data_IF_225701896694
#
_entry.id   IF_225701896694
#
_cell.length_a   1.000
_cell.length_b   1.000
_cell.length_c   1.000
_cell.angle_alpha   90.00
_cell.angle_beta   90.00
_cell.angle_gamma   90.00
#
_symmetry.space_group_name_H-M   'P 1'
#
loop_
_entity.id
_entity.type
_entity.pdbx_description
1 polymer ?
#
# COMPACT_ATOMS: atom_id res chain seq x y z
N UNK A 1 -71.18 30.98 -11.57
CA UNK A 1 -70.04 31.13 -10.09
C UNK A 1 -68.96 29.85 -10.65
N UNK A 2 -67.83 30.47 -10.81
CA UNK A 2 -66.39 29.73 -10.72
C UNK A 2 -65.95 29.48 -9.42
N UNK A 3 -65.77 28.20 -9.37
CA UNK A 3 -64.88 27.54 -8.05
C UNK A 3 -63.90 27.46 -8.58
N UNK A 4 -62.42 27.69 -7.73
CA UNK A 4 -61.60 27.27 -6.97
C UNK A 4 -60.04 27.44 -7.68
N UNK A 5 -59.26 28.67 -7.57
CA UNK A 5 -58.14 28.72 -8.01
C UNK A 5 -57.06 28.13 -6.85
N UNK A 6 -56.88 26.51 -7.20
CA UNK A 6 -55.52 26.64 -6.07
C UNK A 6 -54.23 27.37 -6.04
N UNK A 7 -54.39 27.99 -5.06
CA UNK A 7 -53.05 28.55 -4.92
C UNK A 7 -51.60 27.94 -4.55
N UNK A 8 -51.10 27.87 -6.00
CA UNK A 8 -49.21 27.28 -5.90
C UNK A 8 -48.87 27.83 -4.80
N UNK A 9 -48.14 26.85 -4.19
CA UNK A 9 -46.79 27.48 -3.05
C UNK A 9 -45.72 27.51 -3.93
N UNK A 10 -44.75 28.42 -3.38
CA UNK A 10 -43.66 29.11 -3.95
C UNK A 10 -42.58 27.90 -3.59
N UNK A 11 -41.97 27.52 -5.15
CA UNK A 11 -40.94 26.44 -5.11
C UNK A 11 -39.80 27.30 -4.04
N UNK A 12 -39.28 26.61 -2.89
CA UNK A 12 -38.24 26.93 -2.43
C UNK A 12 -37.24 26.49 -3.13
N UNK A 13 -35.69 26.94 -2.80
CA UNK A 13 -34.97 26.88 -3.21
C UNK A 13 -34.41 25.56 -3.02
N UNK A 14 -33.94 25.51 -4.73
CA UNK A 14 -34.62 23.62 -5.06
C UNK A 14 -33.37 23.19 -4.48
N UNK A 15 -33.40 22.43 -3.86
CA UNK A 15 -32.44 21.12 -3.24
C UNK A 15 -32.20 20.45 -5.11
N UNK A 16 -31.50 21.35 -5.96
CA UNK A 16 -30.86 20.21 -7.06
C UNK A 16 -30.10 19.03 -5.85
N UNK A 17 -30.31 17.60 -6.51
CA UNK A 17 -30.12 16.78 -5.88
C UNK A 17 -28.42 16.94 -6.49
N UNK A 18 -27.43 17.20 -5.52
CA UNK A 18 -26.12 17.21 -6.02
C UNK A 18 -25.70 15.88 -7.22
N UNK A 19 -25.63 16.26 -8.29
CA UNK A 19 -25.42 15.56 -9.19
C UNK A 19 -24.32 14.56 -9.00
N UNK A 20 -24.04 13.33 -8.63
CA UNK A 20 -22.94 12.31 -8.22
C UNK A 20 -22.29 12.80 -9.57
N UNK A 21 -21.83 14.02 -10.07
CA UNK A 21 -21.29 14.36 -11.57
C UNK A 21 -19.56 14.01 -11.35
N UNK A 22 -18.98 12.98 -10.43
CA UNK A 22 -17.96 12.44 -10.00
C UNK A 22 -17.67 11.67 -8.81
N UNK A 23 -18.16 10.67 -8.59
CA UNK A 23 -17.99 9.34 -7.53
C UNK A 23 -16.38 9.31 -7.97
N UNK A 24 -15.53 9.21 -6.82
CA UNK A 24 -14.12 8.86 -7.03
C UNK A 24 -14.01 7.26 -7.76
N UNK A 25 -13.07 6.99 -8.60
CA UNK A 25 -12.89 5.72 -9.32
C UNK A 25 -13.20 4.48 -8.43
N UNK A 26 -12.83 4.52 -7.54
CA UNK A 26 -12.72 3.57 -6.38
C UNK A 26 -13.86 3.65 -5.47
N UNK A 27 -14.90 4.79 -5.12
CA UNK A 27 -15.98 5.12 -4.43
C UNK A 27 -16.50 3.62 -4.00
N UNK A 28 -16.78 3.67 -2.57
CA UNK A 28 -16.81 2.56 -1.93
C UNK A 28 -16.09 1.04 -2.24
N UNK A 29 -15.13 0.97 -3.05
CA UNK A 29 -14.28 -0.11 -2.55
C UNK A 29 -13.68 -0.29 -1.05
N UNK A 30 -13.69 -1.52 -0.65
CA UNK A 30 -12.96 -1.91 0.61
C UNK A 30 -11.88 -2.55 0.11
N UNK A 31 -10.41 -2.46 0.57
CA UNK A 31 -8.87 -2.87 0.27
C UNK A 31 -8.71 -3.25 1.43
N UNK A 32 -7.86 -4.58 1.75
CA UNK A 32 -7.31 -5.39 2.83
C UNK A 32 -5.90 -5.05 2.20
N UNK A 33 -5.07 -5.02 2.62
CA UNK A 33 -3.60 -4.55 2.36
C UNK A 33 -3.08 -5.78 3.38
N UNK A 34 -1.99 -6.44 2.73
CA UNK A 34 -0.93 -7.24 4.04
C UNK A 34 0.48 -6.75 3.35
N UNK A 35 0.87 -5.74 4.76
CA UNK A 35 2.18 -5.17 4.24
C UNK A 35 2.62 -5.01 5.59
N UNK A 36 3.50 -5.20 5.84
CA UNK A 36 4.61 -4.95 7.11
C UNK A 36 5.56 -3.61 7.06
N UNK A 37 5.50 -2.81 6.05
CA UNK A 37 6.05 -1.78 5.70
C UNK A 37 5.26 -0.48 6.17
N UNK A 38 5.48 0.35 7.10
CA UNK A 38 4.91 1.30 7.49
C UNK A 38 4.71 2.38 6.29
N UNK A 39 6.22 2.43 5.36
CA UNK A 39 6.20 3.50 4.43
C UNK A 39 5.45 2.74 3.26
N UNK A 40 5.60 1.64 2.71
CA UNK A 40 4.50 1.05 1.65
C UNK A 40 3.09 0.86 2.15
N UNK A 41 3.07 0.59 3.46
CA UNK A 41 1.13 1.11 3.64
C UNK A 41 0.60 2.45 3.50
N UNK A 42 1.73 3.60 4.17
CA UNK A 42 1.13 5.47 4.15
C UNK A 42 0.83 5.34 2.94
N UNK A 43 1.79 5.24 1.24
CA UNK A 43 1.71 4.87 0.37
C UNK A 43 0.17 4.32 -0.31
N UNK A 44 -0.23 3.23 -0.17
CA UNK A 44 -1.31 2.40 -0.04
C UNK A 44 -2.70 3.16 0.49
N UNK A 45 -2.45 3.76 1.88
CA UNK A 45 -2.87 4.61 2.59
C UNK A 45 -3.72 5.39 1.62
N UNK A 46 -2.95 6.41 1.02
CA UNK A 46 -2.95 7.74 -0.12
C UNK A 46 -3.77 7.46 -1.13
N UNK A 47 -3.06 6.74 -1.86
CA UNK A 47 -3.96 5.90 -3.29
C UNK A 47 -5.27 5.60 -3.04
N UNK A 48 -5.78 4.77 -2.11
CA UNK A 48 -7.06 4.54 -1.40
C UNK A 48 -7.66 5.75 -1.24
N UNK A 49 -6.88 6.51 -0.20
CA UNK A 49 -7.98 8.13 -0.33
C UNK A 49 -8.08 8.66 -1.10
N UNK A 50 -7.37 8.96 -2.08
CA UNK A 50 -7.21 9.90 -3.23
C UNK A 50 -8.52 9.19 -4.11
N UNK A 51 -8.43 7.54 -4.12
CA UNK A 51 -9.36 6.65 -4.93
C UNK A 51 -10.57 7.03 -4.26
N UNK A 52 -11.12 7.08 -3.51
CA UNK A 52 -11.97 7.03 -2.73
C UNK A 52 -12.95 5.61 -2.14
N UNK A 53 -10.81 4.82 -2.37
CA UNK A 53 -11.47 3.54 -1.82
C UNK A 53 -11.51 3.33 0.35
N UNK A 54 -11.42 2.25 1.25
CA UNK A 54 -11.18 2.51 2.36
C UNK A 54 -10.39 1.45 2.53
N UNK A 55 -9.48 1.99 3.03
CA UNK A 55 -8.17 0.51 3.54
C UNK A 55 -8.24 0.21 4.46
N UNK A 56 -8.14 -1.43 4.98
CA UNK A 56 -7.80 -1.63 6.40
C UNK A 56 -6.15 -2.53 5.77
N UNK A 57 -5.23 -2.57 6.94
CA UNK A 57 -4.07 -2.71 7.00
C UNK A 57 -3.97 -4.06 8.07
N UNK A 58 -3.49 -5.10 7.74
CA UNK A 58 -2.94 -5.97 8.59
C UNK A 58 -1.21 -6.13 8.18
N UNK A 59 -0.45 -6.71 8.82
CA UNK A 59 1.08 -7.17 9.14
C UNK A 59 1.56 -8.52 8.55
N UNK A 60 0.59 -9.21 8.55
CA UNK A 60 1.32 -10.66 8.56
C UNK A 60 0.16 -11.38 7.76
N UNK A 61 0.53 -12.83 7.46
CA UNK A 61 -0.31 -13.72 7.03
C UNK A 61 -1.39 -14.08 7.90
N UNK A 62 -0.93 -14.61 8.95
CA UNK A 62 -1.20 -15.22 10.28
C UNK A 62 -2.74 -14.04 10.54
N UNK A 63 -2.71 -12.62 10.40
CA UNK A 63 -3.74 -11.46 11.11
C UNK A 63 -4.29 -11.08 9.54
N UNK A 64 -3.88 -11.35 8.21
CA UNK A 64 -4.74 -11.31 7.32
C UNK A 64 -5.72 -12.41 7.24
N UNK A 65 -5.71 -13.94 7.34
CA UNK A 65 -6.08 -14.96 7.98
C UNK A 65 -7.76 -14.71 8.73
N UNK A 66 -6.76 -14.37 9.96
CA UNK A 66 -7.94 -14.08 11.13
C UNK A 66 -9.01 -13.13 10.59
N UNK A 67 -8.36 -12.05 9.68
CA UNK A 67 -9.50 -10.84 9.45
C UNK A 67 -10.22 -11.39 8.56
N UNK A 68 -9.57 -11.98 7.22
CA UNK A 68 -10.36 -12.66 6.07
C UNK A 68 -11.91 -13.62 7.01
N UNK A 69 -11.57 -14.27 8.00
CA UNK A 69 -12.43 -15.31 8.16
C UNK A 69 -13.93 -14.49 8.89
N UNK A 70 -13.64 -12.58 8.57
CA UNK A 70 -15.11 -11.95 9.49
C UNK A 70 -15.11 -10.89 8.80
N UNK A 71 -14.38 -10.57 7.60
CA UNK A 71 -14.37 -9.59 6.95
C UNK A 71 -13.86 -9.91 5.29
N UNK A 72 -15.17 -9.31 4.49
CA UNK A 72 -15.21 -9.72 3.13
C UNK A 72 -14.59 -8.28 2.35
N UNK A 73 -13.24 -8.09 2.00
CA UNK A 73 -12.90 -6.71 1.41
C UNK A 73 -13.40 -6.95 -0.14
N UNK A 74 -13.58 -6.03 -1.19
CA UNK A 74 -13.82 -6.11 -2.25
C UNK A 74 -12.00 -6.28 -3.19
N UNK A 75 -11.14 -5.99 -2.61
CA UNK A 75 -9.26 -5.99 -2.46
C UNK A 75 -8.85 -6.78 -2.17
N UNK A 76 -7.86 -7.56 -1.98
CA UNK A 76 -7.10 -8.00 -1.02
C UNK A 76 -5.65 -8.13 -1.86
N UNK A 77 -4.53 -7.09 -1.67
CA UNK A 77 -3.34 -6.46 -2.12
C UNK A 77 -2.50 -7.13 -0.55
N UNK A 78 -1.40 -8.18 -1.47
CA UNK A 78 -0.66 -9.27 -0.68
C UNK A 78 0.73 -9.01 -1.30
N UNK A 79 1.54 -8.12 0.22
CA UNK A 79 3.09 -8.24 -0.68
C UNK A 79 3.70 -9.62 -0.12
N UNK A 80 4.29 -9.88 -1.10
CA UNK A 80 5.17 -11.06 -1.56
C UNK A 80 6.61 -11.50 -0.17
N UNK A 81 6.57 -10.36 0.26
CA UNK A 81 7.95 -10.66 1.41
C UNK A 81 7.50 -9.93 2.72
N UNK A 82 6.74 -11.24 3.44
CA UNK A 82 6.30 -10.89 4.50
C UNK A 82 6.87 -11.52 5.99
N UNK A 83 6.82 -11.19 6.97
CA UNK A 83 8.02 -11.82 8.22
C UNK A 83 7.18 -13.66 8.54
N UNK A 84 5.94 -13.45 8.30
CA UNK A 84 5.56 -15.03 8.75
C UNK A 84 5.96 -15.78 7.71
N UNK A 85 5.86 -15.51 6.66
CA UNK A 85 6.10 -16.26 5.18
C UNK A 85 6.11 -15.76 3.74
N UNK A 86 5.81 -17.13 2.45
CA UNK A 86 5.79 -15.95 1.44
C UNK A 86 4.32 -15.90 1.29
N UNK A 87 4.08 -14.19 0.29
CA UNK A 87 2.57 -13.71 0.40
C UNK A 87 2.36 -15.02 -0.80
N UNK A 88 3.16 -15.56 -1.64
CA UNK A 88 2.42 -16.67 -2.79
C UNK A 88 1.38 -17.84 -1.95
N UNK A 89 1.96 -18.10 -1.11
CA UNK A 89 1.18 -19.08 0.15
C UNK A 89 -0.11 -18.90 0.74
N UNK A 90 -0.25 -17.16 0.98
CA UNK A 90 -1.02 -16.56 1.39
C UNK A 90 -2.34 -16.60 0.35
N UNK A 91 -1.73 -15.68 -1.04
CA UNK A 91 -2.52 -15.84 -2.11
C UNK A 91 -3.11 -17.18 -2.56
N UNK A 92 -2.72 -18.29 -2.67
CA UNK A 92 -2.50 -20.08 -2.52
C UNK A 92 -4.09 -20.23 -2.00
N UNK A 93 -4.04 -19.62 -0.81
CA UNK A 93 -5.20 -20.11 0.28
C UNK A 93 -6.55 -19.20 0.08
N UNK A 94 -6.11 -18.26 -0.56
CA UNK A 94 -7.42 -17.08 -0.11
C UNK A 94 -8.10 -17.09 -1.36
N UNK A 95 -7.28 -18.01 -2.51
CA UNK A 95 -7.99 -17.66 -3.85
C UNK A 95 -8.18 -19.32 -4.11
N UNK A 96 -8.29 -20.24 -3.53
CA UNK A 96 -9.41 -21.39 -3.98
C UNK A 96 -10.65 -21.11 -3.67
N UNK A 97 -11.17 -21.95 -4.94
CA UNK A 97 -12.62 -22.19 -4.92
C UNK A 97 -13.37 -22.17 -3.67
N UNK A 98 -14.34 -21.18 -3.58
CA UNK A 98 -15.06 -20.80 -2.17
C UNK A 98 -14.58 -20.39 -1.24
N UNK A 99 -13.29 -19.92 -1.28
CA UNK A 99 -12.23 -19.29 -0.14
C UNK A 99 -12.84 -18.01 0.06
N UNK A 100 -12.39 -17.22 -1.00
CA UNK A 100 -12.85 -15.69 -0.97
C UNK A 100 -13.53 -15.04 -2.32
N UNK A 101 -14.56 -14.34 -2.10
CA UNK A 101 -15.16 -13.52 -3.81
C UNK A 101 -14.27 -12.46 -3.29
N UNK A 102 -13.27 -12.20 -3.24
CA UNK A 102 -12.10 -10.64 -3.54
C UNK A 102 -11.44 -10.81 -4.39
N UNK A 103 -11.08 -9.05 -5.37
CA UNK A 103 -9.98 -9.03 -6.36
C UNK A 103 -8.45 -9.59 -5.75
N UNK A 104 -7.55 -10.65 -6.04
CA UNK A 104 -6.51 -10.58 -5.17
C UNK A 104 -5.71 -10.35 -5.93
N UNK A 105 -4.35 -9.27 -5.35
CA UNK A 105 -3.38 -8.70 -6.17
C UNK A 105 -2.14 -8.89 -5.30
N UNK A 106 -1.26 -8.92 -5.72
CA UNK A 106 0.42 -9.42 -5.48
C UNK A 106 0.90 -8.10 -5.49
N UNK A 107 1.59 -7.64 -4.35
CA UNK A 107 2.41 -6.28 -4.43
C UNK A 107 4.25 -6.96 -4.30
N UNK A 108 4.84 -6.44 -5.01
CA UNK A 108 6.42 -6.96 -4.58
C UNK A 108 7.40 -5.59 -5.68
N UNK A 109 8.37 -5.28 -4.76
CA UNK A 109 9.45 -4.82 -5.77
C UNK A 109 9.66 -5.69 -7.29
N UNK A 110 10.41 -7.05 -7.03
CA UNK A 110 10.72 -7.48 -8.01
C UNK A 110 9.54 -8.34 -8.89
N UNK A 111 9.37 -7.81 -10.47
CA UNK A 111 9.40 -8.27 -11.57
C UNK A 111 9.36 -9.22 -12.22
N UNK A 112 9.90 -10.44 -11.54
CA UNK A 112 10.44 -11.36 -11.93
C UNK A 112 9.15 -12.44 -11.13
N UNK A 113 8.44 -11.99 -10.14
CA UNK A 113 7.55 -12.69 -9.14
C UNK A 113 6.02 -12.43 -9.87
N UNK A 114 6.23 -11.56 -11.07
CA UNK A 114 4.81 -11.88 -11.53
C UNK A 114 4.32 -13.00 -12.03
N UNK A 115 4.91 -14.12 -12.67
CA UNK A 115 4.53 -15.28 -12.90
C UNK A 115 4.33 -16.24 -11.84
N UNK A 116 5.16 -15.99 -11.06
CA UNK A 116 5.00 -16.95 -9.47
C UNK A 116 3.39 -16.16 -8.94
N UNK A 117 3.61 -14.79 -8.82
CA UNK A 117 2.02 -14.51 -8.05
C UNK A 117 1.01 -14.93 -9.04
N UNK A 118 0.72 -14.92 -10.49
CA UNK A 118 -0.42 -15.03 -11.34
C UNK A 118 -0.87 -16.50 -11.16
N UNK A 119 0.44 -17.52 -11.01
CA UNK A 119 0.50 -19.04 -10.95
C UNK A 119 -0.20 -19.56 -9.29
N UNK A 120 0.15 -18.26 -8.06
CA UNK A 120 -0.22 -18.84 -7.03
C UNK A 120 -1.86 -18.24 -6.87
N UNK A 121 -2.55 -17.74 -7.65
CA UNK A 121 -3.97 -17.27 -7.86
C UNK A 121 -4.30 -16.36 -8.07
N UNK A 122 -3.33 -14.89 -8.13
CA UNK A 122 -3.29 -13.53 -8.17
C UNK A 122 -4.12 -12.94 -9.54
N UNK A 123 -5.30 -12.33 -9.46
CA UNK A 123 -5.32 -11.47 -10.69
C UNK A 123 -4.58 -10.51 -11.31
N UNK A 124 -3.73 -10.07 -10.90
CA UNK A 124 -2.58 -9.01 -11.01
C UNK A 124 -1.57 -8.52 -9.98
N UNK A 125 -0.46 -8.05 -10.33
CA UNK A 125 0.46 -7.66 -9.80
C UNK A 125 0.40 -5.82 -9.60
N UNK A 126 0.81 -5.25 -8.42
CA UNK A 126 1.42 -4.32 -8.71
C UNK A 126 3.00 -3.88 -8.08
N UNK A 127 4.10 -3.26 -9.02
CA UNK A 127 5.26 -3.09 -8.52
C UNK A 127 5.46 -2.08 -7.80
N UNK A 128 6.40 -2.16 -6.47
CA UNK A 128 7.19 -1.10 -6.04
C UNK A 128 7.78 -0.47 -6.85
N UNK A 129 7.81 1.00 -6.91
CA UNK A 129 7.04 1.95 -5.75
C UNK A 129 6.15 2.29 -5.94
N UNK A 130 4.89 2.24 -4.99
CA UNK A 130 3.70 2.19 -5.40
C UNK A 130 3.16 4.07 -5.78
N UNK A 131 3.51 4.60 -6.15
CA UNK A 131 3.75 6.23 -6.46
C UNK A 131 2.32 7.07 -7.62
N UNK A 132 2.03 6.03 -8.03
CA UNK A 132 1.44 6.62 -9.41
C UNK A 132 -0.26 6.36 -9.29
N UNK A 133 -1.14 7.55 -8.80
CA UNK A 133 -2.51 7.24 -8.93
C UNK A 133 -3.21 6.51 -9.96
N UNK A 134 -2.82 6.75 -10.97
CA UNK A 134 -3.38 6.38 -12.26
C UNK A 134 -2.69 4.44 -12.53
N UNK A 135 -1.70 4.26 -11.84
CA UNK A 135 -1.67 3.07 -12.31
C UNK A 135 -2.31 1.99 -11.30
N UNK A 136 -2.45 2.76 -10.19
CA UNK A 136 -2.76 1.97 -8.73
C UNK A 136 -4.34 1.83 -9.64
N UNK A 137 -5.18 2.89 -10.18
CA UNK A 137 -6.43 2.89 -10.10
C UNK A 137 -6.71 2.27 -11.06
N UNK A 138 -6.09 1.76 -12.50
CA UNK A 138 -5.70 0.97 -13.38
C UNK A 138 -5.66 -0.55 -13.35
N UNK A 139 -4.98 -0.94 -12.10
CA UNK A 139 -4.79 -2.05 -11.52
C UNK A 139 -5.49 -2.48 -11.09
N UNK A 140 -6.61 -1.67 -10.30
CA UNK A 140 -7.62 -2.25 -9.27
C UNK A 140 -8.94 -2.30 -10.40
N UNK A 141 -9.55 -1.17 -11.58
CA UNK A 141 -10.29 -1.49 -12.35
C UNK A 141 -10.38 -1.99 -13.09
N UNK A 142 -9.45 -2.77 -13.28
CA UNK A 142 -9.16 -4.12 -14.84
C UNK A 142 -9.70 -5.42 -14.34
N UNK A 143 -9.95 -5.05 -13.03
CA UNK A 143 -10.14 -6.60 -12.15
C UNK A 143 -11.72 -6.32 -11.37
N UNK A 144 -11.74 -5.34 -10.99
CA UNK A 144 -13.42 -4.95 -10.29
C UNK A 144 -14.53 -4.72 -11.03
N UNK A 145 -15.57 -5.77 -10.94
CA UNK A 145 -16.65 -5.82 -11.96
C UNK A 145 -17.77 -4.58 -11.51
N UNK A 146 -18.39 -3.61 -12.34
CA UNK A 146 -19.85 -3.15 -12.12
C UNK A 146 -19.42 -1.66 -11.57
N UNK A 147 -17.73 -1.35 -11.69
CA UNK A 147 -17.62 -0.29 -11.01
C UNK A 147 -17.76 0.67 -12.55
N UNK A 148 -18.01 2.39 -11.91
CA UNK A 148 -18.14 3.30 -13.16
C UNK A 148 -16.93 3.66 -13.39
N UNK A 149 -16.40 3.59 -15.02
CA UNK A 149 -15.42 4.09 -14.93
C UNK A 149 -15.45 5.67 -15.81
N UNK A 150 -15.12 6.25 -14.69
CA UNK A 150 -14.62 7.67 -14.76
C UNK A 150 -13.63 7.81 -15.23
N UNK A 151 -13.25 8.80 -16.02
CA UNK A 151 -12.03 9.19 -16.23
C UNK A 151 -11.33 9.43 -15.02
N UNK A 152 -9.69 8.25 -15.38
CA UNK A 152 -8.62 8.78 -14.48
C UNK A 152 -8.58 10.11 -14.61
N UNK A 153 -8.24 10.68 -13.39
CA UNK A 153 -7.59 11.85 -13.55
C UNK A 153 -5.97 12.56 -13.49
N UNK A 154 -5.81 12.72 -15.19
CA UNK A 154 -4.35 12.76 -15.20
C UNK A 154 -3.40 13.87 -14.36
N UNK A 155 -2.31 14.09 -14.18
CA UNK A 155 -1.17 14.92 -13.83
C UNK A 155 -1.27 14.89 -12.61
N UNK A 156 -1.93 14.11 -11.98
CA UNK A 156 -1.53 13.78 -10.21
C UNK A 156 -0.60 14.10 -10.24
N UNK A 157 0.27 14.66 -8.93
CA UNK A 157 1.12 14.65 -8.47
C UNK A 157 1.82 13.49 -7.53
N UNK A 158 2.97 12.27 -7.84
CA UNK A 158 3.21 11.53 -7.72
C UNK A 158 3.06 11.28 -5.29
N UNK A 159 2.67 10.11 -4.96
CA UNK A 159 2.03 10.14 -3.38
C UNK A 159 3.86 9.79 -2.84
N UNK A 160 3.79 10.89 -1.73
CA UNK A 160 4.81 10.69 -0.57
C UNK A 160 4.59 10.39 0.58
N UNK A 161 4.86 9.35 0.83
CA UNK A 161 4.84 8.67 2.06
C UNK A 161 5.18 10.05 3.08
N UNK A 162 4.87 9.74 4.31
CA UNK A 162 5.71 10.69 5.58
C UNK A 162 6.85 9.85 5.86
N UNK A 163 7.86 11.00 6.14
CA UNK A 163 9.12 10.91 6.66
C UNK A 163 8.67 9.71 8.35
N UNK A 164 8.28 9.79 8.34
CA UNK A 164 8.25 9.40 9.92
C UNK A 164 7.99 7.98 9.44
N UNK A 165 7.49 7.18 8.68
CA UNK A 165 6.89 6.09 8.39
C UNK A 165 8.49 5.67 8.10
N UNK A 166 8.84 6.27 7.17
CA UNK A 166 10.16 5.64 7.12
C UNK A 166 11.08 5.10 7.75
N UNK A 167 11.59 6.37 8.81
CA UNK A 167 11.83 6.32 9.67
C UNK A 167 11.89 4.88 10.98
N UNK A 168 10.75 5.22 11.15
CA UNK A 168 10.05 3.78 12.10
C UNK A 168 10.72 2.37 11.19
N UNK A 169 10.04 2.45 9.91
CA UNK A 169 10.82 1.17 9.48
C UNK A 169 12.33 1.18 9.49
N UNK A 170 12.95 1.79 9.31
CA UNK A 170 14.36 2.26 9.39
C UNK A 170 15.29 1.56 10.67
N UNK A 171 13.94 2.45 11.81
CA UNK A 171 14.34 1.83 13.30
C UNK A 171 14.09 0.31 13.30
N UNK A 172 12.86 -0.06 12.98
CA UNK A 172 12.40 -1.31 13.26
C UNK A 172 13.54 -2.38 12.16
N UNK A 173 14.06 -2.15 11.11
CA UNK A 173 14.59 -3.08 10.50
C UNK A 173 16.23 -3.52 11.23
N UNK A 174 16.83 -2.01 11.55
CA UNK A 174 18.18 -2.40 12.42
C UNK A 174 17.66 -2.99 13.49
N UNK A 175 17.32 -2.65 14.45
CA UNK A 175 16.45 -3.52 15.52
C UNK A 175 16.62 -4.84 15.35
N UNK A 176 15.83 -5.43 14.52
CA UNK A 176 15.65 -6.53 14.22
C UNK A 176 17.02 -7.56 13.51
N UNK A 177 17.75 -6.79 12.62
CA UNK A 177 18.91 -6.87 12.06
C UNK A 177 19.98 -6.78 12.95
N UNK A 178 19.90 -6.38 14.78
CA UNK A 178 21.14 -6.57 16.01
C UNK A 178 20.60 -8.20 16.41
N UNK A 179 18.99 -8.04 16.83
CA UNK A 179 19.06 -9.07 17.66
C UNK A 179 19.43 -10.58 16.68
N UNK A 180 19.53 -10.34 15.17
CA UNK A 180 20.43 -11.72 14.75
C UNK A 180 19.34 -13.35 14.71
N UNK A 181 18.45 -13.16 15.24
CA UNK A 181 17.34 -14.51 14.77
C UNK A 181 18.31 -15.23 13.55
N UNK A 182 18.07 -16.68 14.40
CA UNK A 182 18.63 -17.40 12.59
C UNK A 182 17.14 -17.73 11.98
N UNK A 183 17.16 -17.35 10.92
CA UNK A 183 16.18 -17.25 9.81
C UNK A 183 15.50 -15.96 9.36
N UNK A 184 15.99 -14.90 10.35
CA UNK A 184 15.50 -13.31 10.00
C UNK A 184 16.43 -12.60 8.90
N UNK A 185 17.44 -13.28 8.32
CA UNK A 185 18.33 -12.37 7.43
C UNK A 185 17.80 -12.56 6.56
N UNK A 186 17.31 -13.09 5.90
CA UNK A 186 16.73 -13.19 4.31
C UNK A 186 15.48 -12.10 4.47
N UNK A 187 14.57 -12.26 5.08
CA UNK A 187 13.86 -11.28 5.15
C UNK A 187 13.81 -9.99 5.78
N UNK A 188 14.73 -9.56 6.55
CA UNK A 188 15.56 -8.32 6.90
C UNK A 188 16.02 -7.60 5.68
N UNK A 189 16.76 -8.72 5.14
CA UNK A 189 17.16 -7.90 3.71
C UNK A 189 16.45 -7.98 2.63
N UNK A 190 15.66 -8.58 2.41
CA UNK A 190 14.56 -8.10 1.55
C UNK A 190 13.51 -7.12 1.81
N UNK A 191 13.35 -7.13 3.13
CA UNK A 191 12.25 -5.90 3.71
C UNK A 191 12.98 -4.81 3.15
N UNK A 192 14.56 -4.30 3.76
CA UNK A 192 15.05 -3.06 3.30
C UNK A 192 15.31 -2.96 2.57
N UNK A 193 15.41 -3.92 1.38
CA UNK A 193 15.42 -3.77 -0.52
C UNK A 193 14.06 -3.12 -0.49
N UNK A 194 12.52 -3.56 -0.25
CA UNK A 194 11.52 -3.00 -0.21
C UNK A 194 11.47 -1.61 0.11
N UNK A 195 12.03 -1.37 1.62
CA UNK A 195 12.09 0.32 1.98
C UNK A 195 12.57 0.64 0.68
N UNK A 196 13.81 0.53 0.79
CA UNK A 196 15.24 1.13 -0.10
C UNK A 196 14.57 1.34 -1.67
N UNK A 197 13.81 0.97 -2.32
CA UNK A 197 13.30 0.46 -3.36
C UNK A 197 12.17 1.76 -3.32
N UNK A 198 11.32 1.95 -2.16
CA UNK A 198 10.27 2.69 -2.25
C UNK A 198 10.35 4.26 -1.79
N UNK A 199 11.55 4.30 -1.45
CA UNK A 199 12.13 5.53 -1.20
C UNK A 199 13.36 6.26 -2.38
N UNK A 200 13.51 5.32 -3.28
CA UNK A 200 15.12 5.46 -4.55
C UNK A 200 16.26 5.76 -3.65
N UNK A 201 16.57 5.11 -2.45
CA UNK A 201 18.00 4.65 -2.21
C UNK A 201 18.56 3.76 -2.41
N UNK A 202 19.07 3.76 -3.95
CA UNK A 202 20.10 2.77 -4.09
C UNK A 202 21.13 2.26 -3.41
N UNK A 203 21.97 3.15 -2.60
CA UNK A 203 23.11 2.76 -2.01
C UNK A 203 22.57 1.51 -0.57
N UNK A 204 21.60 1.99 0.22
CA UNK A 204 20.73 1.04 0.96
C UNK A 204 20.27 -0.01 0.16
N UNK A 205 19.70 -0.09 -0.87
CA UNK A 205 18.86 -1.32 -1.66
C UNK A 205 20.44 -2.14 -1.99
N UNK A 206 21.49 -1.74 -2.50
CA UNK A 206 22.55 -2.54 -2.93
C UNK A 206 23.13 -3.26 -1.58
N UNK A 207 23.66 -2.61 -0.42
CA UNK A 207 23.63 -3.26 0.47
C UNK A 207 22.91 -4.00 1.38
N UNK A 208 21.64 -4.58 1.07
CA UNK A 208 20.65 -4.85 1.74
C UNK A 208 20.97 -6.34 0.88
N UNK A 209 20.95 -6.16 -0.83
CA UNK A 209 21.59 -7.35 -1.59
C UNK A 209 22.66 -7.86 -0.97
N UNK A 210 23.36 -7.33 -0.87
CA UNK A 210 24.76 -7.90 -0.56
C UNK A 210 24.52 -8.39 0.74
N UNK A 211 23.95 -8.07 1.48
CA UNK A 211 23.59 -8.95 3.29
C UNK A 211 22.64 -9.79 3.27
N UNK A 212 22.00 -9.95 2.21
CA UNK A 212 20.72 -11.22 1.91
C UNK A 212 21.75 -12.42 1.34
N UNK A 213 23.19 -12.03 0.94
CA UNK A 213 24.41 -13.07 0.36
C UNK A 213 25.29 -13.27 1.43
N UNK A 214 25.27 -12.41 1.82
CA UNK A 214 26.93 -12.53 2.70
C UNK A 214 26.43 -11.70 3.97
N UNK A 215 27.16 -12.41 5.36
CA UNK A 215 27.31 -12.65 6.35
C UNK A 215 27.96 -11.72 6.97
N UNK A 216 29.29 -11.24 5.94
CA UNK A 216 30.21 -10.30 6.27
C UNK A 216 29.54 -8.75 5.86
N UNK A 217 28.60 -8.62 4.90
CA UNK A 217 27.52 -7.90 4.59
C UNK A 217 26.88 -6.97 5.20
N UNK A 218 26.67 -7.60 6.60
CA UNK A 218 26.10 -7.03 7.49
C UNK A 218 26.16 -6.27 8.35
N UNK A 219 27.29 -6.37 8.92
CA UNK A 219 28.07 -4.49 9.15
C UNK A 219 27.86 -3.12 8.03
N UNK A 220 27.81 -3.83 6.71
CA UNK A 220 27.60 -2.45 5.59
C UNK A 220 26.22 -2.04 6.04
N UNK A 221 25.24 -2.94 5.89
CA UNK A 221 23.85 -2.66 5.93
C UNK A 221 23.92 -1.69 7.38
N UNK A 222 24.35 -2.00 8.36
CA UNK A 222 23.82 -1.69 9.81
C UNK A 222 24.16 -0.02 10.07
N UNK A 223 25.78 0.18 9.37
CA UNK A 223 25.90 1.47 9.21
C UNK A 223 25.19 1.91 8.66
N UNK A 224 24.94 1.99 7.04
CA UNK A 224 23.79 2.39 6.35
C UNK A 224 22.80 2.93 7.08
N UNK A 225 22.06 2.08 7.86
CA UNK A 225 21.01 2.22 8.55
C UNK A 225 20.65 2.97 9.72
N UNK A 226 21.69 3.02 10.05
CA UNK A 226 22.03 4.01 11.41
C UNK A 226 22.74 5.47 10.50
N UNK A 227 23.09 5.93 9.51
CA UNK A 227 23.41 6.74 8.95
C UNK A 227 21.56 7.47 8.71
N UNK A 228 21.00 6.50 7.80
CA UNK A 228 19.56 7.43 7.42
C UNK A 228 18.64 7.43 8.76
N UNK A 229 18.88 6.27 9.80
CA UNK A 229 18.17 6.89 11.46
C UNK A 229 18.14 8.79 11.88
N UNK A 230 19.71 8.64 12.15
CA UNK A 230 20.66 9.78 11.68
C UNK A 230 20.55 10.87 11.53
N UNK A 231 20.21 10.91 10.56
CA UNK A 231 20.05 11.32 9.04
C UNK A 231 18.66 11.85 8.80
N UNK A 232 17.63 11.72 9.43
CA UNK A 232 16.07 11.94 9.33
C UNK A 232 15.59 13.05 10.12
N UNK A 233 15.61 14.31 9.78
CA UNK A 233 15.52 15.18 11.07
C UNK A 233 14.19 14.96 11.59
N UNK A 234 14.77 15.42 12.88
CA UNK A 234 13.38 15.46 13.70
C UNK A 234 12.37 16.23 13.13
N UNK A 235 11.08 15.86 13.15
CA UNK A 235 9.80 16.62 12.54
C UNK A 235 9.54 17.79 13.47
N UNK A 236 9.56 17.80 14.69
CA UNK A 236 9.71 18.51 16.08
C UNK A 236 10.85 19.82 15.81
N UNK A 237 11.76 19.40 15.35
CA UNK A 237 13.04 20.29 15.36
C UNK A 237 12.52 21.56 13.96
N UNK A 238 12.23 22.49 14.45
CA UNK A 238 12.38 23.62 12.98
C UNK A 238 13.29 24.30 12.87
N UNK A 239 13.70 24.02 11.38
CA UNK A 239 14.78 25.03 11.57
C UNK A 239 15.08 26.20 12.07
N UNK A 240 15.17 26.54 13.22
CA UNK A 240 16.23 27.36 13.65
C UNK A 240 17.54 27.80 13.28
N UNK A 241 17.82 28.72 12.69
CA UNK A 241 18.93 29.82 11.74
C UNK A 241 19.51 28.88 10.62
N UNK A 242 18.61 30.32 9.61
CA UNK A 242 19.87 31.25 8.99
C UNK A 242 18.85 32.42 8.82
N UNK A 243 19.50 33.20 9.50
CA UNK A 243 19.30 35.05 9.19
C UNK A 243 20.49 35.10 10.04
N UNK A 244 21.81 35.35 9.01
CA UNK A 244 23.24 36.11 9.37
C UNK A 244 23.84 36.02 7.75
#
# INVERSE_FOLDING_TARGET
MPHSSAQSMPEGPGFTPVSLRNALPLANVTVLAVEDSRFASEALRLLCQRSGARLRRVETMAAARRHLAVYRPDVVLVDLGLPDGSGLDLIRDITRPGALDAVVLAISGDPGLWSAAVRAGAAGFLEKPLETLEGFQQVLLSHLKGQPRSPLPQGLSPIRPDRQALHDDLVHAASVLEAGALGTRRYIADFVQGIARSCHDSDLQGAAAAAATSAAAKEGLSRLLAQRISGTPDPFVQAATKKG
#
